data_IF_655159061513
#
_entry.id   IF_655159061513
#
_cell.length_a   1.000
_cell.length_b   1.000
_cell.length_c   1.000
_cell.angle_alpha   90.00
_cell.angle_beta   90.00
_cell.angle_gamma   90.00
#
_symmetry.space_group_name_H-M   'P 1'
#
loop_
_entity.id
_entity.type
_entity.pdbx_description
1 polymer ?
#
# COMPACT_ATOMS: atom_id res chain seq x y z
N UNK A 1 -9.90 39.47 -5.79
CA UNK A 1 -8.85 38.48 -6.05
C UNK A 1 -8.73 37.20 -5.21
N UNK A 2 -9.54 35.80 -5.15
CA UNK A 2 -9.55 35.04 -4.85
C UNK A 2 -7.82 34.40 -4.70
N UNK A 3 -7.31 33.94 -3.89
CA UNK A 3 -5.86 33.23 -4.04
C UNK A 3 -6.12 31.64 -4.26
N UNK A 4 -5.94 31.19 -5.53
CA UNK A 4 -5.86 29.86 -6.47
C UNK A 4 -5.15 29.30 -5.58
N UNK A 5 -5.91 28.37 -4.87
CA UNK A 5 -4.95 27.52 -3.53
C UNK A 5 -4.98 26.03 -4.06
N UNK A 6 -4.89 25.62 -5.32
CA UNK A 6 -5.43 24.20 -5.87
C UNK A 6 -4.45 24.36 -6.65
N UNK A 7 -3.26 24.17 -6.31
CA UNK A 7 -1.88 23.87 -7.11
C UNK A 7 -1.42 22.31 -5.76
N UNK A 8 -1.81 21.33 -6.87
CA UNK A 8 -1.00 20.20 -6.40
C UNK A 8 0.78 19.91 -6.08
N UNK A 9 0.70 19.65 -4.81
CA UNK A 9 2.70 19.78 -4.73
C UNK A 9 2.71 18.54 -5.91
N UNK A 10 4.47 18.52 -6.31
CA UNK A 10 5.02 17.32 -6.98
C UNK A 10 5.05 16.43 -6.57
N UNK A 11 5.03 16.36 -5.35
CA UNK A 11 4.89 14.91 -4.68
C UNK A 11 3.50 14.25 -4.99
N UNK A 12 2.23 15.24 -4.97
CA UNK A 12 1.06 14.58 -4.81
C UNK A 12 0.70 14.25 -6.50
N UNK A 13 1.45 15.05 -7.30
CA UNK A 13 1.32 15.32 -9.33
C UNK A 13 2.14 14.16 -9.28
N UNK A 14 3.13 13.05 -8.54
CA UNK A 14 3.81 11.92 -8.61
C UNK A 14 3.19 11.23 -8.55
N UNK A 15 2.08 11.28 -7.08
CA UNK A 15 1.76 10.10 -6.74
C UNK A 15 0.34 10.05 -7.31
N UNK A 16 -0.08 10.61 -7.98
CA UNK A 16 -1.47 10.80 -8.91
C UNK A 16 -1.84 9.61 -9.97
N UNK A 17 -2.76 8.50 -9.85
CA UNK A 17 -3.25 7.70 -10.75
C UNK A 17 -2.17 6.64 -9.86
N UNK A 18 -0.95 6.62 -9.24
CA UNK A 18 -0.16 5.72 -8.77
C UNK A 18 -0.78 4.73 -8.40
N UNK A 19 -0.25 3.53 -8.58
CA UNK A 19 -0.50 1.86 -8.24
C UNK A 19 0.78 1.91 -7.59
N UNK A 20 1.06 1.82 -6.18
CA UNK A 20 2.01 1.31 -5.18
C UNK A 20 2.05 0.32 -4.43
N UNK A 21 3.68 -0.91 -5.02
CA UNK A 21 3.52 -1.76 -4.30
C UNK A 21 4.23 -1.83 -2.96
N UNK A 22 4.03 -2.29 -1.57
CA UNK A 22 4.77 -2.15 -0.46
C UNK A 22 4.97 -3.41 -0.39
N UNK A 23 6.25 -3.73 0.05
CA UNK A 23 6.75 -5.00 1.40
C UNK A 23 7.16 -4.65 2.16
N UNK A 24 6.64 -5.45 3.39
CA UNK A 24 7.13 -4.95 4.76
C UNK A 24 6.01 -3.95 5.61
N UNK A 25 4.77 -3.51 4.74
CA UNK A 25 4.01 -2.78 4.94
C UNK A 25 3.00 -3.21 6.58
N UNK A 26 2.92 -4.19 7.33
CA UNK A 26 2.42 -4.50 8.56
C UNK A 26 3.83 -3.74 9.43
N UNK A 27 5.00 -4.12 9.05
CA UNK A 27 5.50 -3.32 10.21
C UNK A 27 5.42 -2.01 10.45
N UNK A 28 5.97 -1.41 11.55
CA UNK A 28 5.42 -0.54 12.43
C UNK A 28 5.94 1.07 11.10
N UNK A 29 6.76 1.11 10.21
CA UNK A 29 7.23 1.72 9.28
C UNK A 29 6.75 1.96 8.36
N UNK A 30 6.37 0.39 7.64
CA UNK A 30 4.97 0.48 6.40
C UNK A 30 4.09 1.06 6.95
N UNK A 31 3.37 0.92 8.12
CA UNK A 31 2.26 1.92 8.48
C UNK A 31 2.56 3.12 8.53
N UNK A 32 2.93 3.52 8.93
CA UNK A 32 3.12 5.11 8.78
C UNK A 32 3.69 5.52 7.40
N UNK A 33 3.89 4.83 6.40
CA UNK A 33 4.13 5.19 4.66
C UNK A 33 2.75 4.96 4.28
N UNK A 34 2.50 4.08 4.86
CA UNK A 34 0.85 4.06 4.12
C UNK A 34 -0.07 4.99 4.46
N UNK A 35 -0.48 5.19 6.23
CA UNK A 35 -0.67 6.39 6.54
C UNK A 35 -0.54 7.88 5.64
N UNK A 36 1.23 8.06 5.50
CA UNK A 36 1.66 9.13 4.63
C UNK A 36 1.05 9.25 3.65
N UNK A 37 1.39 8.18 2.78
CA UNK A 37 0.48 8.25 1.19
C UNK A 37 -1.01 8.36 1.43
N UNK A 38 -1.51 7.98 1.99
CA UNK A 38 -3.20 7.98 1.90
C UNK A 38 -3.62 9.21 2.59
N UNK A 39 -2.91 9.67 3.50
CA UNK A 39 -3.08 11.68 4.03
C UNK A 39 -3.10 12.56 2.76
N UNK A 40 -1.39 12.24 2.23
CA UNK A 40 -1.12 13.29 1.51
C UNK A 40 -1.48 13.15 0.21
N UNK A 41 -1.46 12.10 -0.69
CA UNK A 41 -1.55 11.95 -1.45
C UNK A 41 -3.12 11.23 -1.92
N UNK A 42 -3.74 12.69 -1.74
CA UNK A 42 -5.41 12.18 -2.26
C UNK A 42 -6.25 11.51 -3.42
N UNK A 43 -5.15 11.26 -4.58
CA UNK A 43 -5.18 10.88 -5.81
C UNK A 43 -4.45 9.79 -6.30
N UNK A 44 -3.85 9.44 -5.16
CA UNK A 44 -3.23 8.01 -5.84
C UNK A 44 -4.09 7.04 -5.86
N UNK A 45 -3.75 5.85 -6.61
CA UNK A 45 -4.98 5.02 -7.09
C UNK A 45 -4.91 4.06 -6.24
N UNK A 46 -3.76 3.20 -5.74
CA UNK A 46 -4.14 2.02 -5.23
C UNK A 46 -2.52 1.76 -4.37
N UNK A 47 -3.03 1.29 -2.92
CA UNK A 47 -1.77 0.60 -2.50
C UNK A 47 -1.80 -0.73 -2.39
N UNK A 48 -1.15 -1.71 -2.78
CA UNK A 48 -1.07 -3.19 -2.79
C UNK A 48 0.47 -3.70 -1.75
N UNK A 49 -0.42 -3.93 -0.98
CA UNK A 49 0.53 -5.02 0.09
C UNK A 49 1.35 -6.21 -0.34
N UNK A 50 2.21 -6.45 0.16
CA UNK A 50 2.80 -7.80 -0.38
C UNK A 50 2.83 -8.41 1.22
N UNK A 51 2.06 -9.77 1.48
CA UNK A 51 1.97 -9.81 3.24
C UNK A 51 2.61 -11.28 3.06
N UNK A 52 3.42 -11.83 3.68
CA UNK A 52 3.56 -13.42 4.31
C UNK A 52 2.50 -13.90 4.97
N UNK A 53 2.22 -15.39 4.37
CA UNK A 53 1.27 -15.80 4.98
C UNK A 53 1.90 -16.16 6.41
N UNK A 54 1.11 -16.52 7.08
CA UNK A 54 2.10 -16.71 8.40
C UNK A 54 0.84 -17.63 9.37
N UNK A 55 1.40 -19.31 9.59
CA UNK A 55 0.62 -19.98 10.59
C UNK A 55 -0.65 -19.98 10.80
N UNK A 56 -1.56 -20.27 9.34
CA UNK A 56 -3.09 -20.32 9.09
C UNK A 56 -4.07 -18.80 8.95
N UNK A 57 -3.66 -17.72 9.28
CA UNK A 57 -3.71 -16.65 8.90
C UNK A 57 -3.71 -16.08 7.24
N UNK A 58 -5.03 -16.15 6.47
CA UNK A 58 -4.76 -15.53 5.56
C UNK A 58 -4.45 -14.33 5.34
N UNK A 59 -4.01 -13.48 4.30
CA UNK A 59 -3.14 -12.20 3.99
C UNK A 59 -4.32 -11.51 4.33
N UNK A 60 -5.49 -11.23 3.65
CA UNK A 60 -6.85 -10.59 4.02
C UNK A 60 -6.68 -10.54 5.80
N UNK A 61 -7.33 -11.27 6.15
CA UNK A 61 -7.00 -11.07 7.84
C UNK A 61 -6.11 -10.47 8.37
N UNK A 62 -4.91 -10.58 8.17
CA UNK A 62 -3.86 -10.20 8.76
C UNK A 62 -3.90 -8.10 8.10
N UNK A 63 -3.83 -8.02 6.54
CA UNK A 63 -4.28 -6.42 6.59
C UNK A 63 -5.99 -5.97 7.47
N UNK A 64 -7.05 -6.66 7.55
CA UNK A 64 -7.86 -6.09 8.49
C UNK A 64 -7.50 -5.87 10.01
N UNK A 65 -6.74 -6.75 10.00
CA UNK A 65 -6.26 -6.56 11.80
C UNK A 65 -5.35 -5.39 11.57
N UNK A 66 -4.21 -5.20 10.53
CA UNK A 66 -3.12 -4.21 10.74
C UNK A 66 -4.08 -2.74 10.38
N UNK A 67 -5.32 -2.91 9.94
CA UNK A 67 -6.28 -1.57 9.75
C UNK A 67 -6.88 -0.94 10.69
N UNK A 68 -7.05 -1.68 11.70
CA UNK A 68 -7.18 -1.46 12.90
C UNK A 68 -6.11 -0.76 13.94
N UNK A 69 -5.09 -0.92 13.42
CA UNK A 69 -3.28 -0.12 14.19
C UNK A 69 -3.73 1.34 14.51
N UNK A 70 -3.80 1.74 15.50
CA UNK A 70 -3.58 3.41 15.99
C UNK A 70 -2.98 4.19 15.12
N UNK A 71 -2.01 4.09 14.23
CA UNK A 71 -1.26 4.49 13.03
C UNK A 71 -2.59 4.45 12.45
N UNK A 72 -3.45 4.06 11.67
CA UNK A 72 -4.25 4.10 10.44
C UNK A 72 -5.94 4.46 10.86
N UNK A 73 -5.53 4.57 12.46
CA UNK A 73 -7.39 4.85 12.69
C UNK A 73 -7.40 6.23 12.25
N UNK A 74 -6.80 7.61 11.91
CA UNK A 74 -6.95 8.26 11.16
C UNK A 74 -7.71 8.57 9.85
N UNK A 75 -7.40 7.08 8.63
CA UNK A 75 -7.28 7.05 7.81
C UNK A 75 -8.72 6.63 7.45
N UNK A 76 -9.41 7.69 6.42
CA UNK A 76 -10.91 7.64 5.87
C UNK A 76 -11.02 6.85 5.66
N UNK A 77 -12.71 6.26 5.54
CA UNK A 77 -12.98 4.98 4.90
C UNK A 77 -12.42 4.68 3.60
N UNK A 78 -12.82 5.94 2.74
CA UNK A 78 -12.83 6.56 1.49
C UNK A 78 -11.61 5.68 0.94
N UNK A 79 -10.55 6.28 1.53
CA UNK A 79 -9.08 5.74 1.81
C UNK A 79 -8.50 4.62 1.98
N UNK A 80 -9.04 3.96 3.02
CA UNK A 80 -9.00 2.66 3.36
C UNK A 80 -9.11 2.01 2.38
N UNK A 81 -10.35 1.89 1.42
CA UNK A 81 -10.67 1.11 0.24
C UNK A 81 -9.27 0.96 -0.60
N UNK A 82 -8.75 1.98 -0.56
CA UNK A 82 -7.47 2.09 -1.58
C UNK A 82 -6.40 0.84 -1.26
N UNK A 83 -6.48 0.42 -0.04
CA UNK A 83 -5.15 -0.72 0.45
C UNK A 83 -5.72 -2.28 -0.26
N UNK A 84 -4.96 -2.69 -0.57
CA UNK A 84 -4.98 -4.25 -0.94
C UNK A 84 -3.96 -4.47 -0.78
N UNK A 85 -4.40 -6.41 -0.12
CA UNK A 85 -3.36 -6.84 -0.03
C UNK A 85 -3.13 -8.34 -1.01
N UNK A 86 -1.86 -8.84 -1.17
CA UNK A 86 -1.74 -10.19 -2.25
C UNK A 86 -0.56 -10.90 -1.22
N UNK A 87 -1.08 -12.28 -1.01
CA UNK A 87 0.16 -13.44 -0.30
C UNK A 87 1.43 -13.12 -1.32
N UNK A 88 2.52 -12.94 -0.70
CA UNK A 88 3.78 -13.24 -0.65
C UNK A 88 4.81 -13.22 0.08
N UNK A 89 6.52 -13.38 -0.03
CA UNK A 89 7.39 -13.43 0.76
C UNK A 89 8.68 -13.01 -0.15
N UNK A 90 8.98 -12.52 0.39
CA UNK A 90 10.81 -12.27 -0.36
C UNK A 90 11.50 -12.98 -0.01
N UNK A 91 11.40 -13.71 0.53
CA UNK A 91 12.62 -14.76 0.40
C UNK A 91 12.62 -16.23 -0.49
N UNK A 92 11.43 -15.58 -1.13
CA UNK A 92 10.98 -16.81 -2.21
C UNK A 92 11.30 -16.33 -3.40
N UNK A 93 11.56 -17.68 -4.31
CA UNK A 93 11.48 -17.15 -5.90
C UNK A 93 10.08 -15.62 -6.99
N UNK A 94 10.12 -15.30 -6.88
CA UNK A 94 9.29 -15.03 -7.52
C UNK A 94 8.47 -13.91 -6.51
N UNK A 95 9.01 -13.82 -5.67
CA UNK A 95 7.92 -13.32 -4.41
C UNK A 95 6.59 -13.99 -3.59
N UNK A 96 7.04 -15.64 -3.82
CA UNK A 96 6.10 -16.52 -3.53
C UNK A 96 4.60 -16.06 -4.39
N UNK A 97 4.62 -15.24 -5.30
CA UNK A 97 3.40 -15.18 -5.84
C UNK A 97 2.60 -16.08 -6.99
N UNK A 98 1.77 -16.02 -6.99
CA UNK A 98 0.62 -16.61 -7.91
C UNK A 98 0.87 -16.34 -9.42
N UNK A 99 0.65 -16.51 -10.73
CA UNK A 99 0.67 -16.25 -11.96
C UNK A 99 -0.08 -15.06 -11.90
N UNK A 100 -1.08 -15.24 -11.26
CA UNK A 100 -2.22 -14.15 -11.23
C UNK A 100 -2.33 -13.17 -10.50
N UNK A 101 -1.57 -13.19 -9.50
CA UNK A 101 -0.84 -11.83 -8.94
C UNK A 101 0.22 -11.24 -9.48
N UNK A 102 1.14 -12.06 -9.54
CA UNK A 102 2.26 -11.84 -10.80
C UNK A 102 2.07 -10.83 -11.88
N UNK A 103 1.08 -11.50 -12.85
CA UNK A 103 0.36 -10.45 -13.93
C UNK A 103 -0.36 -9.14 -12.96
N UNK A 104 -1.19 -9.04 -12.59
CA UNK A 104 -1.89 -8.09 -11.99
C UNK A 104 -1.09 -7.07 -11.84
N UNK A 105 0.43 -7.44 -10.55
CA UNK A 105 1.44 -6.11 -10.35
C UNK A 105 2.17 -6.02 -11.62
N UNK A 106 2.53 -6.55 -12.61
CA UNK A 106 3.31 -5.98 -13.34
C UNK A 106 2.15 -5.38 -14.49
N UNK A 107 1.04 -5.51 -14.44
CA UNK A 107 0.38 -4.52 -15.05
C UNK A 107 0.00 -2.90 -14.82
N UNK A 108 -0.32 -3.26 -13.41
CA UNK A 108 -0.52 -2.37 -12.34
C UNK A 108 0.73 -1.48 -11.92
N UNK A 109 1.70 -1.53 -11.05
CA UNK A 109 2.27 -1.14 -10.23
C UNK A 109 3.25 0.09 -11.30
N UNK A 110 3.12 1.11 -10.44
CA UNK A 110 4.21 2.24 -11.08
C UNK A 110 5.38 2.56 -9.85
N UNK A 111 5.10 2.13 -8.71
CA UNK A 111 6.01 2.86 -7.74
C UNK A 111 6.14 1.35 -6.59
N UNK A 112 7.41 0.73 -6.12
CA UNK A 112 8.06 -0.03 -5.14
C UNK A 112 8.38 0.96 -4.08
N UNK A 113 7.82 0.39 -2.77
CA UNK A 113 8.29 0.47 -1.34
C UNK A 113 8.69 -0.93 -1.09
N UNK A 114 10.44 -1.14 -0.98
CA UNK A 114 10.95 -2.29 -0.16
C UNK A 114 11.48 -1.92 1.41
N UNK A 115 10.05 -2.12 2.14
CA UNK A 115 10.58 -1.45 3.59
C UNK A 115 11.12 -3.23 4.34
N UNK A 116 10.85 -4.24 3.39
CA UNK A 116 10.66 -5.60 4.24
C UNK A 116 12.16 -5.52 4.50
N UNK A 117 12.53 -6.22 5.86
CA UNK A 117 13.60 -6.47 5.83
C UNK A 117 13.69 -8.16 6.67
N UNK A 118 14.96 -9.04 6.36
CA UNK A 118 15.00 -10.16 6.65
C UNK A 118 15.26 -10.70 7.36
#
# INVERSE_FOLDING_TARGET
>A
MALNEDSSTPIQDFYQDATVLITGGTGFLGKVLIEKLLRSCPNLSRIVLLIRSKRELHCQKRLEAMMEDPILKGVSPKNRQKVTAVSGDCCLPSLGLTEANKFLLLESVTVVFHVAAT
#
